data_IF_135653505051
#
_entry.id   IF_135653505051
#
_cell.length_a   1.000
_cell.length_b   1.000
_cell.length_c   1.000
_cell.angle_alpha   90.00
_cell.angle_beta   90.00
_cell.angle_gamma   90.00
#
_symmetry.space_group_name_H-M   'P 1'
#
loop_
_entity.id
_entity.type
_entity.pdbx_description
1 polymer ?
#
# COMPACT_ATOMS: atom_id res chain seq x y z
N UNK A 1 24.14 -3.59 -6.56
CA UNK A 1 23.15 -5.05 -5.90
C UNK A 1 23.18 -5.75 -4.78
N UNK A 2 24.23 -5.59 -3.86
CA UNK A 2 24.61 -6.29 -3.04
C UNK A 2 23.75 -5.85 -1.44
N UNK A 3 23.13 -4.76 -1.05
CA UNK A 3 22.26 -4.22 -0.44
C UNK A 3 21.07 -4.95 -0.65
N UNK A 4 20.14 -5.66 -1.71
CA UNK A 4 19.45 -6.43 -1.60
C UNK A 4 19.30 -7.37 -1.47
N UNK A 5 20.60 -8.24 -1.89
CA UNK A 5 20.63 -8.97 -1.35
C UNK A 5 20.91 -10.10 0.13
N UNK A 6 21.58 -8.41 0.52
CA UNK A 6 22.00 -8.51 2.33
C UNK A 6 20.58 -8.41 3.27
N UNK A 7 19.87 -7.56 2.59
CA UNK A 7 18.09 -7.42 2.55
C UNK A 7 17.17 -8.21 2.85
N UNK A 8 17.46 -9.26 2.11
CA UNK A 8 16.61 -10.34 1.47
C UNK A 8 16.98 -11.60 1.80
N UNK A 9 18.24 -11.84 1.81
CA UNK A 9 19.18 -12.89 2.28
C UNK A 9 18.55 -13.32 4.06
N UNK A 10 18.48 -12.39 4.60
CA UNK A 10 18.05 -11.98 6.47
C UNK A 10 15.92 -12.70 6.49
N UNK A 11 15.80 -12.36 5.27
CA UNK A 11 14.23 -12.35 5.41
C UNK A 11 13.04 -13.71 4.79
N UNK A 12 14.31 -14.56 3.78
CA UNK A 12 13.79 -15.89 3.50
C UNK A 12 13.01 -17.17 4.59
N UNK A 13 13.54 -16.90 5.65
CA UNK A 13 12.56 -17.81 6.52
C UNK A 13 11.60 -17.45 7.48
N UNK A 14 11.23 -16.21 7.18
CA UNK A 14 9.39 -15.84 7.75
C UNK A 14 8.41 -16.70 7.52
N UNK A 15 8.53 -17.69 8.41
CA UNK A 15 7.50 -18.95 8.60
C UNK A 15 6.48 -17.99 8.90
N UNK A 16 4.88 -18.24 8.24
CA UNK A 16 3.98 -17.82 8.42
C UNK A 16 3.48 -18.11 9.96
N UNK A 17 3.81 -16.74 10.53
CA UNK A 17 3.49 -16.06 12.10
C UNK A 17 1.98 -17.26 12.08
N UNK A 18 2.28 -17.97 13.42
CA UNK A 18 0.99 -18.19 14.18
C UNK A 18 0.82 -17.17 14.86
N UNK A 19 -0.10 -16.30 15.18
CA UNK A 19 -0.34 -15.56 15.62
C UNK A 19 -1.01 -15.96 17.41
N UNK A 20 0.11 -16.38 18.23
CA UNK A 20 -0.10 -16.60 19.46
C UNK A 20 -0.89 -15.48 20.16
N UNK A 21 -1.71 -14.72 19.80
CA UNK A 21 -2.77 -13.39 20.23
C UNK A 21 -3.70 -14.27 21.20
N UNK A 22 -3.53 -14.90 22.30
CA UNK A 22 -4.39 -15.06 23.22
C UNK A 22 -5.90 -14.27 23.20
N UNK A 23 -7.06 -13.83 22.56
CA UNK A 23 -7.62 -13.32 22.42
C UNK A 23 -8.16 -13.41 24.02
N UNK A 24 -8.14 -12.98 24.93
CA UNK A 24 -8.37 -12.46 26.58
C UNK A 24 -10.01 -11.90 26.22
N UNK A 25 -10.83 -13.47 26.31
CA UNK A 25 -12.40 -13.15 26.58
C UNK A 25 -12.73 -11.85 28.04
N UNK A 26 -13.16 -10.76 27.58
CA UNK A 26 -13.41 -10.10 29.50
C UNK A 26 -14.64 -10.15 29.13
N UNK A 27 -15.18 -10.76 30.02
CA UNK A 27 -16.71 -10.91 30.97
C UNK A 27 -17.17 -9.63 31.13
N UNK A 28 -18.15 -9.49 30.47
CA UNK A 28 -19.09 -8.37 30.72
C UNK A 28 -19.80 -8.42 31.92
N UNK A 29 -19.39 -7.70 32.53
CA UNK A 29 -20.71 -7.98 33.69
C UNK A 29 -21.61 -6.88 33.28
N UNK A 30 -23.03 -7.77 33.49
CA UNK A 30 -24.16 -7.57 33.37
C UNK A 30 -24.23 -6.29 34.44
N UNK A 31 -24.90 -5.05 34.13
CA UNK A 31 -25.12 -4.13 35.70
C UNK A 31 -26.62 -3.95 35.63
N UNK A 32 -27.01 -4.75 36.44
CA UNK A 32 -28.57 -4.81 36.90
C UNK A 32 -28.93 -3.44 37.71
N UNK A 33 -29.50 -2.46 36.72
CA UNK A 33 -30.56 -1.11 37.64
C UNK A 33 -31.58 -1.27 36.82
N UNK A 34 -32.19 -1.60 38.62
CA UNK A 34 -33.81 -1.93 38.84
C UNK A 34 -34.29 -0.27 38.53
N UNK A 35 -35.15 0.16 37.72
CA UNK A 35 -35.90 1.35 37.55
C UNK A 35 -37.09 0.92 38.09
N UNK A 36 -38.10 1.78 39.15
CA UNK A 36 -39.24 1.84 40.04
C UNK A 36 -40.41 1.70 38.49
N UNK A 37 -41.19 0.89 38.52
CA UNK A 37 -42.76 0.66 38.29
C UNK A 37 -43.92 1.94 38.40
N UNK A 38 -44.06 2.84 37.56
CA UNK A 38 -45.16 3.96 37.45
C UNK A 38 -46.18 2.74 37.62
N UNK A 39 -47.39 2.72 38.14
CA UNK A 39 -48.54 2.33 38.01
C UNK A 39 -49.20 2.68 37.22
N UNK A 40 -49.91 2.83 35.59
CA UNK A 40 -50.77 3.56 34.58
C UNK A 40 -52.22 2.36 35.17
N UNK A 41 -53.05 3.37 34.58
CA UNK A 41 -54.80 3.58 34.89
C UNK A 41 -54.80 2.52 34.14
N UNK A 42 -56.17 1.99 34.35
CA UNK A 42 -57.27 0.95 33.99
C UNK A 42 -58.24 0.99 32.85
N UNK A 43 -57.87 2.06 32.32
CA UNK A 43 -59.16 2.43 31.07
C UNK A 43 -58.47 2.94 29.60
N UNK A 44 -57.64 1.93 29.48
CA UNK A 44 -57.26 1.75 27.42
C UNK A 44 -57.01 0.09 27.39
N UNK A 45 -57.61 -0.33 26.99
CA UNK A 45 -58.19 -1.52 26.32
C UNK A 45 -58.48 -1.28 24.49
N UNK A 46 -58.07 -2.08 24.00
CA UNK A 46 -58.03 -2.15 22.75
C UNK A 46 -57.95 -1.41 21.79
N UNK A 47 -56.31 -1.03 21.54
CA UNK A 47 -55.57 -1.13 20.32
C UNK A 47 -54.19 -2.23 20.78
N UNK A 48 -54.02 -3.23 21.02
CA UNK A 48 -53.04 -3.79 21.40
C UNK A 48 -52.32 -4.33 19.88
N UNK A 49 -51.43 -3.15 19.24
CA UNK A 49 -50.60 -3.31 18.23
C UNK A 49 -49.78 -4.70 18.41
N UNK A 50 -50.10 -6.13 17.87
CA UNK A 50 -48.96 -7.20 17.91
C UNK A 50 -47.95 -6.43 17.36
N UNK A 51 -46.83 -5.97 17.76
CA UNK A 51 -45.54 -5.19 17.38
C UNK A 51 -44.03 -6.36 18.20
N UNK A 52 -44.66 -7.40 18.95
CA UNK A 52 -43.49 -8.35 19.53
C UNK A 52 -42.84 -9.36 18.91
N UNK A 53 -43.09 -9.76 18.07
CA UNK A 53 -42.75 -10.95 17.25
C UNK A 53 -41.73 -10.85 16.16
N UNK A 54 -41.48 -9.63 15.69
CA UNK A 54 -40.56 -9.57 14.83
C UNK A 54 -39.13 -9.24 14.35
N UNK A 55 -38.63 -8.57 15.60
CA UNK A 55 -37.38 -8.16 15.95
C UNK A 55 -36.37 -8.82 16.30
N UNK A 56 -36.67 -10.53 16.87
CA UNK A 56 -35.89 -11.26 17.52
C UNK A 56 -35.10 -12.20 16.30
N UNK A 57 -36.14 -12.25 15.12
CA UNK A 57 -35.70 -12.75 13.85
C UNK A 57 -35.22 -12.02 13.19
N UNK A 58 -35.22 -10.70 13.05
CA UNK A 58 -33.97 -10.17 11.89
C UNK A 58 -32.56 -10.13 12.45
N UNK A 59 -32.55 -9.53 13.62
CA UNK A 59 -31.21 -9.95 14.20
C UNK A 59 -30.68 -11.22 14.53
N UNK A 60 -31.39 -12.14 14.10
CA UNK A 60 -30.77 -13.81 14.18
C UNK A 60 -30.55 -14.10 13.34
N UNK A 61 -31.38 -13.46 11.80
CA UNK A 61 -30.87 -13.67 10.30
C UNK A 61 -29.80 -12.71 9.91
N UNK A 62 -29.50 -11.57 10.23
CA UNK A 62 -27.96 -11.17 10.11
C UNK A 62 -27.09 -11.33 11.01
N UNK A 63 -27.31 -11.63 12.14
CA UNK A 63 -25.92 -12.41 12.73
C UNK A 63 -25.64 -13.64 11.72
N UNK A 64 -26.07 -14.93 11.14
CA UNK A 64 -26.29 -15.78 10.68
C UNK A 64 -25.39 -15.25 8.98
N UNK A 65 -26.17 -14.30 8.15
CA UNK A 65 -25.44 -13.85 7.71
C UNK A 65 -23.58 -13.30 7.39
N UNK A 66 -23.68 -12.84 8.97
CA UNK A 66 -22.33 -12.16 8.88
C UNK A 66 -21.48 -13.28 9.21
N UNK A 67 -21.78 -14.68 9.98
CA UNK A 67 -21.00 -15.59 10.07
C UNK A 67 -20.79 -16.42 8.76
N UNK A 68 -21.99 -16.23 8.08
CA UNK A 68 -21.40 -17.16 6.63
C UNK A 68 -20.50 -16.64 5.84
N UNK A 69 -20.63 -15.16 5.82
CA UNK A 69 -19.52 -13.72 5.08
C UNK A 69 -18.55 -14.51 5.50
N UNK A 70 -18.25 -14.56 7.06
CA UNK A 70 -16.34 -14.92 8.06
C UNK A 70 -16.24 -16.11 7.13
N UNK A 71 -16.80 -16.81 7.18
CA UNK A 71 -16.51 -18.10 7.06
C UNK A 71 -16.17 -18.38 5.58
N UNK A 72 -16.98 -18.13 4.68
CA UNK A 72 -16.55 -17.55 3.30
C UNK A 72 -15.15 -17.02 3.24
N UNK A 73 -14.93 -15.55 3.78
CA UNK A 73 -13.72 -15.10 3.77
C UNK A 73 -12.33 -16.22 4.92
N UNK A 74 -12.68 -16.67 5.43
CA UNK A 74 -11.61 -16.95 5.97
C UNK A 74 -11.24 -18.66 5.41
N UNK A 75 -11.96 -19.07 4.58
CA UNK A 75 -11.51 -20.52 3.42
C UNK A 75 -10.69 -19.04 2.23
N UNK A 76 -11.05 -18.46 1.67
CA UNK A 76 -10.19 -17.51 0.93
C UNK A 76 -9.09 -17.09 1.26
N UNK A 77 -9.09 -17.10 2.47
CA UNK A 77 -7.62 -16.67 2.99
C UNK A 77 -7.03 -18.01 3.15
N UNK A 78 -7.47 -19.07 3.72
CA UNK A 78 -6.66 -20.32 3.54
C UNK A 78 -6.60 -21.12 1.87
N UNK A 79 -7.02 -20.69 1.03
CA UNK A 79 -6.57 -20.82 -0.25
C UNK A 79 -5.18 -19.76 -0.78
N UNK A 80 -5.52 -18.32 -0.04
CA UNK A 80 -4.34 -17.39 -0.48
C UNK A 80 -3.14 -18.06 0.46
N UNK A 81 -3.13 -18.39 1.56
CA UNK A 81 -1.93 -18.88 2.44
C UNK A 81 -1.18 -20.36 1.78
N UNK A 82 -1.88 -21.25 1.52
CA UNK A 82 -1.77 -22.37 0.54
C UNK A 82 -1.28 -22.07 -1.07
N UNK A 83 -1.91 -21.05 -1.71
CA UNK A 83 -1.14 -20.42 -2.66
C UNK A 83 0.29 -19.99 -2.48
N UNK A 84 0.85 -18.96 -1.28
CA UNK A 84 1.93 -18.54 -0.61
C UNK A 84 2.52 -19.68 -0.53
N UNK A 85 2.49 -20.86 -0.05
CA UNK A 85 3.18 -21.88 0.39
C UNK A 85 3.54 -22.62 -0.93
N UNK A 86 3.23 -22.79 -1.82
CA UNK A 86 3.35 -23.16 -3.30
C UNK A 86 4.31 -22.06 -3.96
N UNK A 87 4.73 -20.79 -3.52
CA UNK A 87 5.22 -19.93 -4.12
C UNK A 87 4.70 -19.08 -5.50
N UNK A 88 3.11 -19.05 -5.41
CA UNK A 88 2.15 -18.80 -6.55
C UNK A 88 1.13 -17.22 -5.98
N UNK A 89 2.73 -16.38 -5.61
CA UNK A 89 2.08 -15.55 -5.48
C UNK A 89 1.21 -14.13 -6.30
N UNK A 90 0.90 -14.40 -7.01
CA UNK A 90 0.04 -13.61 -8.21
C UNK A 90 -1.63 -14.42 -7.41
N UNK A 91 -1.41 -15.97 -7.59
CA UNK A 91 -2.85 -16.30 -7.67
C UNK A 91 -3.32 -15.93 -5.72
N UNK A 92 -2.54 -16.27 -4.96
CA UNK A 92 -2.38 -15.70 -3.49
C UNK A 92 -3.01 -14.58 -3.40
N UNK A 93 -2.59 -13.46 -4.12
CA UNK A 93 -3.12 -12.06 -4.15
C UNK A 93 -4.51 -11.65 -5.31
N UNK A 94 -4.81 -13.11 -5.60
CA UNK A 94 -6.31 -12.95 -6.07
C UNK A 94 -7.24 -13.27 -5.27
N UNK A 95 -6.54 -14.50 -4.09
CA UNK A 95 -7.59 -14.74 -3.23
C UNK A 95 -7.70 -13.90 -2.28
N UNK A 96 -7.11 -13.29 -2.00
CA UNK A 96 -7.14 -11.93 -0.54
C UNK A 96 -7.55 -10.60 -1.35
N UNK A 97 -7.66 -10.76 -2.91
CA UNK A 97 -8.76 -9.28 -3.04
C UNK A 97 -10.23 -10.17 -3.00
N UNK A 98 -10.36 -11.50 -3.45
CA UNK A 98 -11.73 -12.17 -3.21
C UNK A 98 -12.52 -11.87 -1.30
N UNK A 99 -11.02 -11.78 -0.78
CA UNK A 99 -11.49 -12.19 0.28
C UNK A 99 -11.94 -10.65 1.12
N UNK A 100 -11.26 -9.65 0.28
CA UNK A 100 -11.24 -8.40 0.84
C UNK A 100 -12.84 -7.79 0.09
N UNK A 101 -13.32 -8.40 -1.17
CA UNK A 101 -14.37 -7.98 -1.29
C UNK A 101 -15.38 -8.46 -1.08
N UNK A 102 -15.53 -9.90 0.49
CA UNK A 102 -16.38 -10.48 1.39
C UNK A 102 -16.36 -9.26 2.49
N UNK A 103 -15.30 -9.35 2.80
CA UNK A 103 -15.10 -8.18 4.42
C UNK A 103 -13.19 -7.55 4.36
N UNK A 104 -13.41 -6.18 4.08
CA UNK A 104 -12.40 -5.68 4.23
C UNK A 104 -11.58 -5.44 6.07
N UNK A 105 -10.60 -6.29 6.01
CA UNK A 105 -9.65 -6.23 7.01
C UNK A 105 -8.34 -6.13 6.89
N UNK A 106 -7.32 -5.66 7.89
CA UNK A 106 -6.04 -5.37 7.88
C UNK A 106 -4.95 -6.58 7.87
N UNK A 107 -5.77 -7.50 7.93
CA UNK A 107 -5.19 -8.89 7.85
C UNK A 107 -4.77 -9.33 6.46
N UNK A 108 -6.03 -9.48 5.61
CA UNK A 108 -6.34 -9.89 4.20
C UNK A 108 -5.63 -8.28 3.93
N UNK A 109 -5.31 -7.06 3.92
CA UNK A 109 -4.79 -6.24 3.17
C UNK A 109 -2.94 -7.02 3.10
N UNK A 110 -2.81 -6.90 4.60
CA UNK A 110 -1.37 -7.35 4.82
C UNK A 110 -0.74 -8.42 4.00
N UNK A 111 -1.65 -9.18 3.97
CA UNK A 111 -0.91 -10.46 3.34
C UNK A 111 -1.14 -10.49 1.83
N UNK A 112 -1.94 -9.75 1.23
CA UNK A 112 -2.21 -9.41 0.06
C UNK A 112 -0.63 -8.26 -0.53
N UNK A 113 -0.18 -7.50 0.48
CA UNK A 113 0.98 -6.75 0.69
C UNK A 113 2.20 -7.49 0.27
N UNK A 114 2.48 -8.70 1.26
CA UNK A 114 3.31 -9.56 1.05
C UNK A 114 3.17 -10.30 -0.02
N UNK A 115 2.39 -11.08 -0.51
CA UNK A 115 2.12 -11.42 -1.94
C UNK A 115 3.40 -10.86 -2.94
N UNK A 116 2.82 -9.05 -3.11
CA UNK A 116 3.33 -8.28 -4.15
C UNK A 116 5.07 -7.99 -3.37
N UNK A 117 5.08 -7.73 -2.42
CA UNK A 117 6.60 -7.89 -1.54
C UNK A 117 7.41 -9.17 -2.59
N UNK A 118 7.03 -9.99 -1.91
CA UNK A 118 7.49 -11.56 -2.40
C UNK A 118 7.86 -11.50 -4.11
N UNK A 119 6.52 -11.21 -4.75
CA UNK A 119 6.97 -10.91 -6.78
C UNK A 119 7.85 -9.87 -6.68
N UNK A 120 7.92 -8.99 -6.17
CA UNK A 120 8.89 -8.33 -6.63
C UNK A 120 10.59 -8.55 -6.47
N UNK A 121 10.33 -9.20 -5.24
CA UNK A 121 11.74 -10.01 -5.19
C UNK A 121 12.02 -10.62 -5.96
N UNK A 122 11.21 -11.47 -6.44
CA UNK A 122 11.23 -12.79 -7.60
C UNK A 122 11.40 -11.67 -8.81
N UNK A 123 11.27 -10.93 -8.94
CA UNK A 123 11.52 -9.92 -10.08
C UNK A 123 12.89 -9.63 -10.45
N UNK A 124 13.14 -8.58 -8.83
CA UNK A 124 14.88 -8.33 -8.51
C UNK A 124 15.97 -9.66 -8.73
N UNK A 125 15.13 -10.85 -8.25
CA UNK A 125 16.28 -11.97 -8.15
C UNK A 125 16.66 -12.59 -9.56
N UNK A 126 15.91 -12.61 -10.58
CA UNK A 126 15.94 -12.96 -11.96
C UNK A 126 16.19 -11.36 -12.55
N UNK A 127 16.18 -10.36 -12.00
CA UNK A 127 16.96 -9.31 -13.25
C UNK A 127 18.48 -9.26 -12.75
N UNK A 128 19.10 -9.11 -14.54
CA UNK A 128 20.37 -9.66 -14.93
C UNK A 128 21.00 -8.87 -14.70
N UNK A 129 20.08 -7.33 -15.10
CA UNK A 129 21.03 -5.97 -15.58
C UNK A 129 21.23 -5.29 -14.38
N UNK A 130 22.15 -5.38 -13.95
CA UNK A 130 22.57 -4.31 -12.50
C UNK A 130 22.49 -2.68 -12.59
N UNK A 131 22.17 -2.37 -13.67
CA UNK A 131 22.48 -0.96 -13.85
C UNK A 131 21.07 -0.33 -13.89
N UNK A 132 20.11 -1.22 -14.17
CA UNK A 132 18.68 -1.11 -14.41
C UNK A 132 18.31 -0.88 -13.28
N UNK A 133 16.79 -0.79 -13.26
CA UNK A 133 15.74 -0.98 -11.96
C UNK A 133 14.79 -1.99 -12.74
N UNK A 134 14.38 -3.04 -12.48
CA UNK A 134 12.90 -3.57 -13.02
C UNK A 134 11.99 -3.04 -12.96
N UNK A 135 11.27 -2.04 -14.11
CA UNK A 135 10.22 -1.46 -13.83
C UNK A 135 8.62 -1.94 -12.97
N UNK A 136 8.74 -3.54 -13.05
CA UNK A 136 7.58 -4.35 -12.80
C UNK A 136 8.08 -4.63 -11.18
N UNK A 137 9.03 -4.56 -10.69
CA UNK A 137 9.81 -4.62 -9.41
C UNK A 137 9.34 -3.58 -8.45
N UNK A 138 8.93 -2.09 -8.89
CA UNK A 138 8.69 -0.60 -8.97
C UNK A 138 7.34 -0.66 -8.46
N UNK A 139 6.54 -1.18 -10.07
CA UNK A 139 5.36 -1.29 -9.48
C UNK A 139 4.50 -1.99 -8.45
N UNK A 140 5.27 -3.01 -8.52
CA UNK A 140 4.37 -4.26 -7.09
C UNK A 140 5.20 -3.90 -6.46
N UNK A 141 6.03 -3.04 -5.68
CA UNK A 141 6.57 -2.71 -4.39
C UNK A 141 5.80 -1.43 -3.97
N UNK A 142 4.79 -0.22 -5.11
CA UNK A 142 4.05 0.29 -4.87
C UNK A 142 2.48 -0.22 -4.86
N UNK A 143 2.41 -1.20 -5.03
CA UNK A 143 1.04 -1.87 -4.64
C UNK A 143 0.90 -2.52 -3.59
N UNK A 144 2.03 -2.69 -2.65
CA UNK A 144 2.34 -3.12 -1.22
C UNK A 144 2.43 -1.87 -0.68
N UNK A 145 2.92 -0.73 -1.18
CA UNK A 145 2.36 0.06 0.12
C UNK A 145 1.61 0.82 -0.24
N UNK A 146 0.67 0.17 -0.87
CA UNK A 146 -0.98 0.62 -0.68
C UNK A 146 -1.58 -0.17 0.01
N UNK A 147 -1.75 -1.60 -0.18
CA UNK A 147 -2.45 -2.28 0.69
C UNK A 147 -1.99 -2.04 2.27
N UNK A 148 -0.49 -1.72 2.49
CA UNK A 148 -0.46 -1.79 3.60
C UNK A 148 -0.51 -0.47 4.50
N UNK A 149 -1.09 0.98 3.66
CA UNK A 149 -1.68 1.94 4.15
C UNK A 149 -3.44 1.59 4.39
N UNK A 150 -3.74 0.76 3.07
CA UNK A 150 -5.49 0.17 3.89
C UNK A 150 -5.75 0.12 5.23
N UNK A 151 -4.61 -1.11 5.06
CA UNK A 151 -4.20 -1.84 6.82
C UNK A 151 -4.13 -0.79 7.89
N UNK A 152 -3.43 0.09 7.77
CA UNK A 152 -2.88 1.13 8.41
C UNK A 152 -4.31 2.09 8.96
N UNK A 153 -4.72 1.84 8.13
CA UNK A 153 -6.18 3.18 8.24
C UNK A 153 -7.27 2.49 8.83
N UNK A 154 -7.50 0.90 8.59
CA UNK A 154 -8.11 -0.16 9.66
C UNK A 154 -7.95 0.10 11.00
N UNK A 155 -6.42 -0.08 10.86
CA UNK A 155 -5.85 0.07 12.78
C UNK A 155 -4.48 0.23 12.28
N UNK A 156 -4.11 1.46 12.94
CA UNK A 156 -3.31 1.96 12.85
C UNK A 156 -2.05 1.84 14.00
N UNK A 157 -2.43 0.45 15.01
CA UNK A 157 -1.28 0.06 15.90
C UNK A 157 -0.98 -1.48 15.27
N UNK A 158 -1.57 -1.83 14.02
CA UNK A 158 -1.09 -3.13 13.34
C UNK A 158 0.38 -3.02 12.92
N UNK A 159 1.22 -3.52 13.75
CA UNK A 159 2.72 -3.64 13.20
C UNK A 159 3.11 -4.24 11.95
N UNK A 160 2.61 -5.60 11.92
CA UNK A 160 3.09 -6.37 10.63
C UNK A 160 2.43 -4.99 9.13
N UNK A 161 1.35 -4.08 9.31
CA UNK A 161 1.21 -3.01 8.31
C UNK A 161 2.96 -1.79 7.93
N UNK A 162 3.14 -1.62 9.12
CA UNK A 162 4.09 -0.70 9.44
C UNK A 162 5.01 -1.28 8.38
N UNK A 163 5.72 -2.81 8.77
CA UNK A 163 6.69 -3.18 8.78
C UNK A 163 6.72 -3.12 6.99
N UNK A 164 5.52 -3.87 6.50
CA UNK A 164 5.34 -4.22 5.15
C UNK A 164 4.83 -2.76 3.99
N UNK A 165 4.48 -1.98 4.58
CA UNK A 165 4.78 -0.63 4.12
C UNK A 165 6.32 -0.31 3.72
N UNK A 166 7.31 -0.19 5.31
CA UNK A 166 8.33 0.04 4.72
C UNK A 166 9.27 -0.86 3.73
N UNK A 167 8.85 -2.17 3.38
CA UNK A 167 9.51 -3.08 2.60
C UNK A 167 8.98 -2.42 1.24
N UNK A 168 7.55 -1.81 1.45
CA UNK A 168 6.78 -1.62 -0.45
C UNK A 168 7.61 -0.24 -0.62
N UNK A 169 8.67 0.33 0.17
CA UNK A 169 8.86 2.05 -0.18
C UNK A 169 10.16 1.43 -0.14
N UNK A 170 10.91 0.44 0.29
CA UNK A 170 12.35 0.07 0.33
C UNK A 170 12.42 -0.50 -1.47
N UNK A 171 11.47 -1.48 -2.10
CA UNK A 171 11.34 -1.61 -3.02
C UNK A 171 10.89 -0.33 -4.08
N UNK A 172 10.19 0.79 -3.27
CA UNK A 172 10.17 2.21 -4.52
C UNK A 172 11.49 2.86 -4.29
N UNK A 173 12.40 2.04 -3.56
CA UNK A 173 13.55 2.84 -3.33
C UNK A 173 13.61 4.17 -2.53
N UNK A 174 12.52 4.34 -1.70
CA UNK A 174 11.72 5.66 -1.02
C UNK A 174 12.30 5.20 0.26
N UNK A 175 13.62 5.02 0.71
CA UNK A 175 14.54 4.91 2.01
C UNK A 175 13.76 5.84 3.28
N UNK A 176 13.86 7.05 2.75
CA UNK A 176 13.64 8.02 4.24
C UNK A 176 11.67 7.97 4.59
N UNK A 177 11.09 7.49 3.50
CA UNK A 177 9.44 7.10 3.69
C UNK A 177 9.84 6.00 4.69
N UNK A 178 10.29 4.61 4.37
CA UNK A 178 10.53 3.39 4.87
C UNK A 178 11.11 3.45 6.02
N UNK A 179 12.30 4.62 6.32
CA UNK A 179 12.16 4.79 7.66
C UNK A 179 11.77 5.52 8.40
N UNK A 180 10.90 6.40 7.74
CA UNK A 180 10.02 7.20 8.90
C UNK A 180 8.47 6.49 9.26
N UNK A 181 8.05 5.23 8.22
CA UNK A 181 7.36 4.23 8.88
C UNK A 181 7.55 3.11 9.58
N UNK A 182 8.85 2.71 9.76
CA UNK A 182 9.18 1.80 10.77
C UNK A 182 8.93 2.96 12.56
N UNK A 183 9.48 3.83 11.96
CA UNK A 183 9.69 4.85 13.22
C UNK A 183 8.69 5.02 13.82
N UNK A 184 7.33 5.44 12.89
CA UNK A 184 5.99 5.51 13.19
C UNK A 184 5.25 4.13 13.96
N UNK A 185 5.82 2.89 13.28
CA UNK A 185 5.09 1.47 13.99
C UNK A 185 5.89 1.51 15.40
N UNK A 186 6.54 1.86 15.44
CA UNK A 186 7.66 1.82 16.92
C UNK A 186 7.35 3.18 17.79
N UNK A 187 6.53 3.42 17.46
CA UNK A 187 5.90 4.49 18.60
C UNK A 187 4.85 3.59 18.89
N UNK A 188 3.73 2.78 18.45
CA UNK A 188 3.06 1.92 19.25
C UNK A 188 3.23 1.01 19.65
N UNK A 189 4.49 0.10 18.93
CA UNK A 189 5.41 -1.14 19.64
C UNK A 189 6.17 -1.24 19.81
N UNK A 190 7.28 -0.19 20.73
CA UNK A 190 8.38 -0.29 20.90
C UNK A 190 9.37 -1.08 21.35
N UNK A 191 8.92 -2.18 21.73
CA UNK A 191 9.60 -3.43 21.45
C UNK A 191 9.44 -4.45 20.97
N UNK A 192 9.34 -4.01 19.58
CA UNK A 192 8.92 -4.89 18.26
C UNK A 192 10.84 -5.30 17.33
N UNK A 193 11.45 -6.63 17.57
CA UNK A 193 12.51 -6.29 17.40
C UNK A 193 12.73 -6.60 15.78
N UNK A 194 11.41 -7.05 15.13
CA UNK A 194 11.61 -6.90 13.49
C UNK A 194 11.54 -5.35 12.89
N UNK A 195 10.73 -4.46 13.60
CA UNK A 195 10.85 -2.56 13.33
C UNK A 195 12.62 -2.70 13.49
N UNK A 196 12.60 -2.64 14.80
CA UNK A 196 14.29 -2.43 15.31
C UNK A 196 15.16 -2.81 14.42
N UNK A 197 15.51 -4.28 13.76
CA UNK A 197 16.25 -4.77 13.20
C UNK A 197 16.31 -4.17 11.80
N UNK A 198 14.92 -4.03 11.02
CA UNK A 198 14.83 -3.28 9.67
C UNK A 198 15.55 -1.92 9.55
N UNK A 199 15.11 -1.28 10.97
CA UNK A 199 15.43 0.37 11.03
C UNK A 199 16.85 0.36 11.15
N UNK A 200 17.60 -0.40 11.94
CA UNK A 200 19.21 -0.34 12.18
C UNK A 200 19.63 -0.97 11.07
N UNK A 201 19.25 -1.56 9.69
CA UNK A 201 19.77 -2.04 8.64
C UNK A 201 19.77 -0.76 7.83
N UNK A 202 18.24 -0.37 8.02
CA UNK A 202 18.39 1.42 7.13
C UNK A 202 19.71 1.81 7.23
N UNK A 203 19.80 2.36 8.46
CA UNK A 203 21.25 3.25 9.42
C UNK A 203 21.80 3.18 8.61
N UNK A 204 22.34 1.43 8.99
CA UNK A 204 23.90 1.28 8.35
C UNK A 204 23.87 1.41 7.10
N UNK A 205 22.98 1.65 6.03
CA UNK A 205 22.89 1.67 4.57
C UNK A 205 23.32 3.83 4.64
N UNK A 206 24.46 3.74 3.69
CA UNK A 206 25.14 5.05 4.35
C UNK A 206 24.31 6.15 3.07
N UNK A 207 22.70 6.91 3.02
CA UNK A 207 21.78 7.21 2.21
C UNK A 207 22.68 8.12 1.23
N UNK A 208 24.17 9.33 1.54
CA UNK A 208 25.14 10.06 1.31
C UNK A 208 25.49 9.22 0.17
N UNK A 209 25.72 8.16 -0.50
CA UNK A 209 26.17 7.46 -1.25
C UNK A 209 25.17 7.50 -2.41
N UNK A 210 23.82 6.94 -2.06
CA UNK A 210 22.33 7.02 -3.03
C UNK A 210 22.01 8.66 -3.76
N UNK A 211 22.24 9.35 -2.71
CA UNK A 211 22.01 10.97 -3.16
C UNK A 211 22.68 11.34 -3.81
N UNK A 212 24.29 11.29 -3.62
CA UNK A 212 25.36 11.39 -5.06
C UNK A 212 25.16 10.92 -6.26
N UNK A 213 24.54 9.05 -6.15
CA UNK A 213 24.29 8.52 -7.51
C UNK A 213 23.13 9.04 -8.40
N UNK A 214 21.79 9.75 -7.09
CA UNK A 214 20.88 10.27 -7.82
C UNK A 214 21.01 11.73 -8.58
N UNK A 215 21.81 12.26 -7.93
CA UNK A 215 22.18 13.44 -8.45
C UNK A 215 23.11 13.49 -9.50
N UNK A 216 23.85 12.61 -9.68
CA UNK A 216 24.61 12.36 -10.64
C UNK A 216 24.33 11.32 -12.15
N UNK A 217 22.99 10.64 -11.90
CA UNK A 217 22.10 10.18 -12.95
C UNK A 217 20.83 11.15 -13.34
N UNK A 218 20.11 11.86 -12.39
CA UNK A 218 19.54 13.14 -12.72
C UNK A 218 20.50 14.26 -13.32
N UNK A 219 21.25 14.74 -12.85
CA UNK A 219 22.54 14.83 -14.26
C UNK A 219 22.91 14.89 -14.95
N UNK A 220 22.80 13.25 -15.26
CA UNK A 220 23.27 12.70 -16.49
C UNK A 220 22.15 12.88 -17.45
N UNK A 221 21.06 12.27 -17.18
CA UNK A 221 19.78 12.86 -17.64
C UNK A 221 19.69 14.28 -18.36
N UNK A 222 19.52 14.95 -17.36
CA UNK A 222 19.30 16.75 -17.92
C UNK A 222 20.39 16.67 -18.75
N UNK A 223 21.59 16.22 -18.52
CA UNK A 223 22.51 16.87 -19.14
C UNK A 223 22.60 16.49 -20.91
N UNK A 224 22.36 14.95 -20.93
CA UNK A 224 22.01 14.27 -22.08
C UNK A 224 20.39 14.84 -22.68
N UNK A 225 19.76 15.71 -22.02
CA UNK A 225 18.51 16.22 -22.71
C UNK A 225 18.94 17.53 -23.00
N UNK A 226 19.75 18.45 -22.35
CA UNK A 226 20.37 19.55 -22.82
C UNK A 226 21.52 19.53 -23.95
N UNK A 227 22.10 18.87 -24.20
CA UNK A 227 23.12 17.94 -24.90
C UNK A 227 22.36 17.67 -26.26
N UNK A 228 21.47 17.15 -26.09
CA UNK A 228 20.16 16.22 -27.15
C UNK A 228 19.40 17.91 -27.51
N UNK A 229 19.38 19.10 -27.02
CA UNK A 229 19.06 20.19 -27.31
C UNK A 229 19.37 21.21 -28.12
N UNK A 230 21.58 20.87 -27.60
CA UNK A 230 22.38 21.54 -28.46
C UNK A 230 22.11 21.01 -29.96
N UNK A 231 21.32 20.00 -30.78
CA UNK A 231 21.39 19.42 -31.78
C UNK A 231 20.44 20.01 -32.82
N UNK A 232 19.35 20.47 -31.63
CA UNK A 232 18.30 20.85 -32.17
C UNK A 232 18.37 22.37 -33.00
N UNK A 233 19.60 23.26 -32.54
CA UNK A 233 19.95 24.42 -33.81
C UNK A 233 20.87 23.76 -34.68
N UNK A 234 20.95 22.58 -35.29
CA UNK A 234 21.54 22.34 -36.65
C UNK A 234 20.09 21.62 -37.13
N UNK A 235 19.46 20.53 -36.21
CA UNK A 235 18.52 20.65 -37.32
C UNK A 235 17.24 21.69 -37.61
N UNK A 236 17.38 22.90 -36.89
CA UNK A 236 16.55 24.21 -37.08
C UNK A 236 17.76 25.09 -38.67
N UNK A 237 18.46 24.62 -38.87
CA UNK A 237 19.47 25.49 -39.97
C UNK A 237 18.94 24.11 -41.35
N UNK A 238 18.14 23.15 -40.92
CA UNK A 238 17.91 22.53 -42.11
C UNK A 238 16.43 22.41 -42.36
N UNK A 239 15.48 23.74 -42.21
CA UNK A 239 14.08 23.81 -42.10
C UNK A 239 14.33 25.25 -42.44
N UNK A 240 14.53 25.64 -43.60
CA UNK A 240 14.35 26.83 -44.48
C UNK A 240 14.19 26.64 -45.47
N UNK A 241 12.68 25.74 -45.54
CA UNK A 241 12.33 25.52 -46.70
C UNK A 241 10.36 25.63 -46.27
N UNK A 242 10.04 26.83 -46.38
CA UNK A 242 8.40 26.87 -46.82
C UNK A 242 7.73 25.59 -46.27
N UNK A 243 6.77 25.94 -45.54
CA UNK A 243 5.54 25.52 -45.51
C UNK A 243 4.45 26.58 -44.85
N UNK A 244 4.00 27.65 -45.73
CA UNK A 244 3.10 28.19 -46.46
C UNK A 244 2.16 26.80 -46.54
N UNK A 245 0.77 26.85 -46.43
CA UNK A 245 -0.24 25.58 -46.47
C UNK A 245 0.04 24.29 -45.88
N UNK A 246 -0.71 24.37 -44.58
CA UNK A 246 -2.04 23.42 -44.43
C UNK A 246 -2.32 23.14 -43.33
N UNK A 247 -3.63 23.94 -43.51
CA UNK A 247 -5.07 23.51 -42.15
C UNK A 247 -5.94 22.14 -42.61
N UNK A 248 -6.16 21.40 -42.35
CA UNK A 248 -6.95 20.39 -42.44
C UNK A 248 -7.16 18.67 -41.15
N UNK A 249 -8.05 18.80 -40.88
CA UNK A 249 -8.72 17.27 -39.87
C UNK A 249 -7.82 16.43 -39.26
N UNK A 250 -7.96 15.35 -38.73
CA UNK A 250 -8.98 15.46 -37.59
C UNK A 250 -8.39 14.74 -36.08
N UNK A 251 -9.17 14.41 -35.11
CA UNK A 251 -8.97 13.65 -33.93
C UNK A 251 -7.90 12.65 -33.73
N UNK A 252 -7.19 12.96 -32.84
CA UNK A 252 -7.23 12.33 -31.61
C UNK A 252 -6.48 12.48 -30.53
N UNK A 253 -7.37 13.19 -29.52
CA UNK A 253 -6.15 13.72 -28.00
C UNK A 253 -6.60 12.68 -27.09
N UNK A 254 -5.89 11.60 -26.63
CA UNK A 254 -6.28 10.74 -25.09
C UNK A 254 -5.51 11.84 -24.25
N UNK A 255 -6.38 11.73 -23.22
CA UNK A 255 -5.83 12.35 -21.86
C UNK A 255 -4.82 12.16 -21.18
N UNK A 256 -3.60 12.72 -21.47
CA UNK A 256 -2.67 12.53 -20.30
C UNK A 256 -3.19 13.96 -19.43
N UNK A 257 -3.11 13.41 -18.18
CA UNK A 257 -3.27 14.23 -16.98
C UNK A 257 -1.97 14.93 -16.75
N UNK A 258 -2.47 16.12 -15.90
CA UNK A 258 -1.39 16.79 -15.96
C UNK A 258 -0.92 16.86 -14.19
N UNK A 259 0.36 16.88 -14.22
CA UNK A 259 1.18 17.05 -13.02
C UNK A 259 1.53 18.30 -12.91
N UNK A 260 1.16 19.32 -11.75
CA UNK A 260 1.05 20.47 -11.39
C UNK A 260 2.23 20.75 -11.07
N UNK A 261 3.03 21.61 -11.44
CA UNK A 261 4.72 21.84 -11.90
C UNK A 261 4.40 23.62 -11.03
N UNK A 262 4.29 23.19 -9.61
CA UNK A 262 4.81 24.54 -8.30
C UNK A 262 5.63 24.44 -7.73
N UNK A 263 6.70 24.05 -8.04
CA UNK A 263 7.92 24.70 -7.24
C UNK A 263 9.25 24.72 -7.77
N UNK A 264 9.19 26.13 -8.57
CA UNK A 264 10.11 26.96 -9.15
C UNK A 264 9.52 28.57 -9.08
N UNK A 265 9.22 29.28 -8.22
CA UNK A 265 8.96 30.59 -7.91
C UNK A 265 9.85 30.97 -6.78
N UNK A 266 10.79 30.57 -6.46
CA UNK A 266 11.85 31.36 -5.38
C UNK A 266 13.10 31.24 -5.56
N UNK A 267 13.66 31.54 -7.18
CA UNK A 267 15.23 32.24 -6.84
C UNK A 267 15.24 33.19 -8.24
N UNK A 268 14.75 34.47 -8.25
CA UNK A 268 15.22 35.22 -8.87
C UNK A 268 16.17 35.38 -9.65
N UNK A 269 15.64 34.46 -10.92
CA UNK A 269 16.82 34.84 -12.57
C UNK A 269 16.10 35.74 -13.00
N UNK A 270 16.57 36.80 -13.21
CA UNK A 270 15.80 37.82 -14.65
C UNK A 270 17.41 38.09 -15.47
N UNK A 271 16.97 37.29 -16.91
CA UNK A 271 17.43 37.44 -17.77
C UNK A 271 17.36 38.41 -18.45
N UNK A 272 18.39 39.32 -19.25
CA UNK A 272 18.20 40.65 -19.89
C UNK A 272 18.14 39.87 -21.31
N UNK A 273 17.57 40.21 -22.28
CA UNK A 273 17.58 40.26 -23.63
C UNK A 273 18.82 40.81 -24.37
N UNK A 274 19.29 39.89 -25.14
CA UNK A 274 19.63 40.57 -26.27
C UNK A 274 19.86 39.71 -27.67
#
# INVERSE_FOLDING_TARGET
>A
MDMMKQIYGTFGGMQVYKDDTEEDHHDIQQVDSFLPLHTMSKDQEDITYQAETEEPYLFKRLRDKERINLQAKANLNLKGDEAISNGKFEEAAKWYSHSLEIWEDQRSYVSRSLCFINKSRSILLQHKDPTSYPHDAYFYGRKACRDAEEAMDLDHTYVKAHYCYALGCILCRDLYKAKKALRKGLKYCPNNKLLWKLLNLLKSVNLKDMQETVIQFWGYHIAKFIANKRNLKTILKLTDVNMADMNTSSDSNEIFGRYPYSIFKKQGFTFQCI
#
